data_IF_094122331185
#
_entry.id   IF_094122331185
#
_cell.length_a   1.000
_cell.length_b   1.000
_cell.length_c   1.000
_cell.angle_alpha   90.00
_cell.angle_beta   90.00
_cell.angle_gamma   90.00
#
_symmetry.space_group_name_H-M   'P 1'
#
loop_
_entity.id
_entity.type
_entity.pdbx_description
1 polymer ?
#
# COMPACT_ATOMS: atom_id res chain seq x y z
N UNK A 1 -30.63 5.34 -24.59
CA UNK A 1 -29.16 6.00 -23.85
C UNK A 1 -29.38 5.65 -22.80
N UNK A 2 -27.96 5.30 -22.77
CA UNK A 2 -27.40 4.69 -21.74
C UNK A 2 -26.63 5.44 -20.75
N UNK A 3 -27.31 6.22 -20.13
CA UNK A 3 -26.60 7.21 -18.97
C UNK A 3 -25.01 6.64 -18.96
N UNK A 4 -24.07 7.63 -19.17
CA UNK A 4 -22.90 7.44 -19.14
C UNK A 4 -22.80 7.28 -17.29
N UNK A 5 -22.60 6.67 -16.73
CA UNK A 5 -22.53 6.62 -15.20
C UNK A 5 -21.07 7.27 -15.01
N UNK A 6 -21.36 8.40 -14.17
CA UNK A 6 -20.11 9.02 -13.74
C UNK A 6 -19.12 8.15 -13.01
N UNK A 7 -17.68 8.33 -12.96
CA UNK A 7 -16.86 8.12 -12.43
C UNK A 7 -16.56 8.59 -10.93
N UNK A 8 -16.51 10.13 -11.09
CA UNK A 8 -16.62 10.81 -10.12
C UNK A 8 -18.40 11.07 -9.52
N UNK A 9 -18.90 10.29 -8.98
CA UNK A 9 -19.75 10.01 -7.89
C UNK A 9 -19.89 10.57 -6.59
N UNK A 10 -21.16 11.05 -5.97
CA UNK A 10 -20.56 11.62 -4.65
C UNK A 10 -19.89 10.79 -3.71
N UNK A 11 -20.20 9.64 -3.48
CA UNK A 11 -20.13 8.69 -2.38
C UNK A 11 -18.54 8.29 -3.26
N UNK A 12 -18.09 7.60 -4.11
CA UNK A 12 -16.50 8.15 -4.57
C UNK A 12 -16.21 8.98 -4.04
N UNK A 13 -16.34 10.23 -4.44
CA UNK A 13 -15.13 11.46 -3.62
C UNK A 13 -15.55 11.42 -2.43
N UNK A 14 -16.33 11.03 -1.97
CA UNK A 14 -15.99 11.00 -0.19
C UNK A 14 -14.97 10.04 0.21
N UNK A 15 -15.27 8.43 -0.29
CA UNK A 15 -14.47 7.47 -0.09
C UNK A 15 -12.83 8.16 -0.42
N UNK A 16 -12.77 8.59 -1.37
CA UNK A 16 -11.39 9.35 -2.15
C UNK A 16 -11.04 10.11 -0.67
N UNK A 17 -11.73 11.40 -0.17
CA UNK A 17 -11.14 12.35 1.08
C UNK A 17 -11.04 11.20 2.17
N UNK A 18 -12.17 10.41 2.53
CA UNK A 18 -11.83 9.63 4.03
C UNK A 18 -10.63 8.83 3.39
N UNK A 19 -9.91 7.85 2.72
CA UNK A 19 -8.85 7.53 2.43
C UNK A 19 -7.51 8.38 2.34
N UNK A 20 -7.44 9.07 1.52
CA UNK A 20 -6.52 10.75 1.98
C UNK A 20 -6.17 10.79 3.67
N UNK A 21 -7.10 11.20 4.35
CA UNK A 21 -7.57 11.20 5.58
C UNK A 21 -6.88 10.29 6.51
N UNK A 22 -7.31 9.08 5.96
CA UNK A 22 -6.45 8.00 6.77
C UNK A 22 -5.34 8.03 6.68
N UNK A 23 -4.64 7.60 5.63
CA UNK A 23 -3.60 7.82 5.18
C UNK A 23 -2.37 8.67 5.32
N UNK A 24 -3.02 10.36 5.89
CA UNK A 24 -2.31 11.44 5.93
C UNK A 24 -2.23 11.04 7.60
N UNK A 25 -3.64 10.84 8.27
CA UNK A 25 -2.88 10.31 9.72
C UNK A 25 -1.84 9.92 10.15
N UNK A 26 -1.98 8.76 9.54
CA UNK A 26 -1.04 7.23 9.27
C UNK A 26 0.56 8.01 9.16
N UNK A 27 0.90 8.43 7.92
CA UNK A 27 2.15 9.06 7.44
C UNK A 27 2.41 10.34 8.32
N UNK A 28 1.95 11.43 8.57
CA UNK A 28 2.36 12.90 9.14
C UNK A 28 3.00 11.88 10.54
N UNK A 29 2.74 11.23 11.23
CA UNK A 29 3.35 10.55 12.50
C UNK A 29 4.96 9.71 12.58
N UNK A 30 4.84 9.10 10.77
CA UNK A 30 5.87 7.96 10.93
C UNK A 30 6.75 8.59 10.78
N UNK A 31 7.56 9.42 10.60
CA UNK A 31 9.14 9.95 10.46
C UNK A 31 9.60 10.76 11.64
N UNK A 32 7.80 10.66 12.47
CA UNK A 32 8.69 11.60 14.07
C UNK A 32 8.32 10.71 15.36
N UNK A 33 7.66 9.49 14.91
CA UNK A 33 7.40 8.57 15.80
C UNK A 33 9.11 7.73 16.17
N UNK A 34 10.30 7.60 15.41
CA UNK A 34 11.46 7.20 15.82
C UNK A 34 11.93 8.26 17.07
N UNK A 35 11.39 9.45 16.40
CA UNK A 35 12.14 10.94 17.38
C UNK A 35 11.75 10.97 18.38
N UNK A 36 10.53 11.04 18.70
CA UNK A 36 9.53 10.82 19.68
C UNK A 36 9.75 9.82 20.67
N UNK A 37 10.54 8.40 20.20
CA UNK A 37 10.34 7.48 21.09
C UNK A 37 11.75 7.46 21.83
N UNK A 38 12.89 8.44 21.33
CA UNK A 38 14.01 8.30 21.71
C UNK A 38 14.12 9.75 22.80
N UNK A 39 13.03 11.09 22.11
CA UNK A 39 13.37 12.25 22.79
C UNK A 39 12.76 11.96 24.12
N UNK A 40 10.97 11.24 24.12
CA UNK A 40 10.60 11.36 25.29
C UNK A 40 10.53 10.05 26.32
N UNK A 41 11.40 9.11 25.53
CA UNK A 41 11.32 8.06 26.32
C UNK A 41 12.92 7.38 26.64
N UNK A 42 13.52 7.93 26.04
CA UNK A 42 15.44 7.59 26.05
C UNK A 42 15.22 6.17 25.58
N UNK A 43 14.81 5.77 24.36
CA UNK A 43 14.59 4.43 24.20
C UNK A 43 15.79 4.19 22.75
N UNK A 44 16.13 3.45 22.94
CA UNK A 44 17.47 2.52 21.93
C UNK A 44 16.60 2.08 20.67
N UNK A 45 17.92 2.11 20.06
CA UNK A 45 17.37 2.08 18.36
C UNK A 45 16.29 1.02 18.05
N UNK A 46 17.06 -0.68 18.76
CA UNK A 46 16.53 -1.48 18.40
C UNK A 46 15.27 -1.77 19.20
N UNK A 47 14.99 -1.25 20.33
CA UNK A 47 13.75 -0.56 21.57
C UNK A 47 12.68 -0.19 20.14
N UNK A 48 12.90 0.99 19.31
CA UNK A 48 12.21 1.72 18.46
C UNK A 48 11.87 0.84 17.35
N UNK A 49 12.78 0.27 17.38
CA UNK A 49 12.58 -0.88 16.01
C UNK A 49 11.39 -2.03 16.29
N UNK A 50 11.54 -2.41 17.59
CA UNK A 50 10.56 -3.28 18.48
C UNK A 50 9.04 -2.76 18.22
N UNK A 51 9.10 -1.44 18.30
CA UNK A 51 7.95 -0.51 18.58
C UNK A 51 6.96 -0.51 17.75
N UNK A 52 7.98 0.04 16.60
CA UNK A 52 7.21 0.45 15.16
C UNK A 52 7.27 -0.74 14.09
N UNK A 53 7.52 -1.90 14.59
CA UNK A 53 7.31 -3.20 13.87
C UNK A 53 6.00 -4.01 14.52
N UNK A 54 5.82 -3.77 15.99
CA UNK A 54 4.24 -4.21 16.28
C UNK A 54 3.35 -4.03 15.73
N UNK A 55 3.37 -2.59 15.58
CA UNK A 55 1.92 -2.11 14.50
C UNK A 55 2.09 -2.89 13.61
N UNK A 56 2.98 -3.08 12.52
CA UNK A 56 2.63 -4.16 11.12
C UNK A 56 2.64 -5.01 11.55
N UNK A 57 2.83 -6.17 12.36
CA UNK A 57 3.20 -7.27 12.51
C UNK A 57 1.69 -7.56 13.13
N UNK A 58 0.77 -6.37 13.46
CA UNK A 58 -0.33 -6.84 14.35
C UNK A 58 -1.77 -6.48 12.92
N UNK A 59 -0.98 -5.40 12.23
CA UNK A 59 -2.00 -5.10 10.40
C UNK A 59 -1.56 -6.30 10.06
N UNK A 60 -0.87 -6.96 9.93
CA UNK A 60 -0.70 -8.11 8.86
C UNK A 60 -1.60 -9.32 9.54
N UNK A 61 -1.70 -9.25 11.04
CA UNK A 61 -2.20 -10.67 11.62
C UNK A 61 -3.77 -10.60 11.75
N UNK A 62 -4.24 -8.95 11.04
CA UNK A 62 -5.48 -8.90 11.27
C UNK A 62 -6.17 -8.68 10.06
N UNK A 63 -5.33 -8.40 9.09
CA UNK A 63 -5.91 -8.23 7.40
C UNK A 63 -6.57 -9.68 7.05
N UNK A 64 -6.18 -10.63 6.66
CA UNK A 64 -7.25 -12.06 6.80
C UNK A 64 -8.62 -12.09 7.49
N UNK A 65 -8.50 -12.04 8.43
CA UNK A 65 -9.76 -11.68 9.36
C UNK A 65 -10.92 -10.68 8.66
N UNK A 66 -10.06 -9.57 8.74
CA UNK A 66 -10.65 -8.29 8.44
C UNK A 66 -11.25 -8.34 6.60
N UNK A 67 -10.80 -9.60 5.32
CA UNK A 67 -11.35 -9.30 4.46
C UNK A 67 -12.64 -10.45 4.53
N UNK A 68 -12.89 -11.13 5.56
CA UNK A 68 -13.52 -12.08 6.21
C UNK A 68 -14.80 -11.45 6.47
N UNK A 69 -14.05 -10.54 7.83
CA UNK A 69 -15.18 -9.27 8.65
C UNK A 69 -16.23 -8.51 7.65
N UNK A 70 -15.51 -7.91 6.49
CA UNK A 70 -15.86 -7.31 5.58
C UNK A 70 -16.90 -8.00 4.60
N UNK A 71 -16.87 -9.10 4.31
CA UNK A 71 -17.68 -9.84 3.13
C UNK A 71 -18.92 -10.53 3.76
N UNK A 72 -18.51 -11.39 5.45
CA UNK A 72 -20.16 -11.48 5.77
C UNK A 72 -20.77 -10.53 6.79
N UNK A 73 -19.98 -9.47 7.17
CA UNK A 73 -20.76 -8.37 8.09
C UNK A 73 -21.59 -7.05 6.71
N UNK A 74 -22.14 -6.15 7.34
CA UNK A 74 -22.66 -4.98 6.37
C UNK A 74 -21.16 -4.56 6.32
N UNK A 75 -20.96 -3.63 5.30
CA UNK A 75 -19.41 -2.97 5.14
C UNK A 75 -19.22 -2.03 5.47
N UNK A 76 -20.26 -1.39 5.65
CA UNK A 76 -20.96 0.41 6.31
C UNK A 76 -20.82 0.42 8.06
N UNK A 77 -20.72 -1.07 8.57
CA UNK A 77 -20.47 -1.19 9.69
C UNK A 77 -19.56 -1.37 10.53
N UNK A 78 -18.34 -2.66 9.45
CA UNK A 78 -17.24 -2.45 9.34
C UNK A 78 -16.53 -1.56 9.18
N UNK A 79 -16.13 -0.92 8.01
CA UNK A 79 -15.54 0.27 8.26
C UNK A 79 -15.98 1.47 9.40
N UNK A 80 -17.12 2.09 9.36
CA UNK A 80 -17.22 2.64 10.35
C UNK A 80 -16.62 2.49 12.34
N UNK A 81 -16.86 1.21 12.43
CA UNK A 81 -15.84 0.85 13.67
C UNK A 81 -14.61 0.54 13.74
N UNK A 82 -14.02 0.06 12.42
CA UNK A 82 -12.59 -0.02 12.20
C UNK A 82 -11.99 1.72 11.92
N UNK A 83 -12.83 2.44 11.52
CA UNK A 83 -12.10 4.01 11.27
C UNK A 83 -12.30 4.34 12.84
N UNK A 84 -13.34 4.69 13.02
CA UNK A 84 -13.57 4.94 15.11
C UNK A 84 -12.69 4.10 15.99
N UNK A 85 -11.98 3.01 15.70
CA UNK A 85 -11.08 2.29 16.39
C UNK A 85 -10.07 3.00 15.81
N UNK A 86 -9.39 3.21 14.71
CA UNK A 86 -8.05 3.55 14.14
C UNK A 86 -8.34 5.50 14.61
N UNK A 87 -9.08 6.00 14.90
CA UNK A 87 -9.21 7.07 15.63
C UNK A 87 -8.89 7.38 16.82
N UNK A 88 -9.74 6.66 17.60
CA UNK A 88 -9.40 6.48 18.97
C UNK A 88 -7.89 6.25 19.52
N UNK A 89 -7.07 5.04 18.62
CA UNK A 89 -5.99 5.28 19.35
C UNK A 89 -4.90 6.24 18.84
N UNK A 90 -4.96 7.42 18.47
CA UNK A 90 -4.19 8.56 18.44
C UNK A 90 -4.55 9.49 19.63
N UNK A 91 -5.64 9.15 20.66
CA UNK A 91 -5.97 9.80 21.70
C UNK A 91 -5.12 8.69 22.67
N UNK A 92 -5.26 7.81 22.42
CA UNK A 92 -3.73 6.53 23.46
C UNK A 92 -2.50 6.94 23.28
N UNK A 93 -2.59 7.71 22.17
CA UNK A 93 -0.77 8.14 22.03
C UNK A 93 -0.76 9.17 23.32
N UNK A 94 -1.65 10.45 23.24
CA UNK A 94 -1.62 11.41 23.64
C UNK A 94 -1.69 10.64 25.68
N UNK A 95 -2.34 9.70 26.06
CA UNK A 95 -2.74 9.43 27.09
C UNK A 95 -1.37 7.91 27.40
N UNK A 96 -0.47 7.88 26.65
CA UNK A 96 0.61 6.97 26.97
C UNK A 96 1.61 7.49 27.79
N UNK A 97 1.87 7.44 28.93
CA UNK A 97 2.88 8.41 29.84
C UNK A 97 4.11 7.41 29.69
N UNK A 98 3.91 5.99 29.64
CA UNK A 98 4.88 5.05 29.69
C UNK A 98 5.51 4.32 28.28
N UNK A 99 6.89 4.38 27.95
CA UNK A 99 7.14 3.33 27.11
C UNK A 99 6.07 1.90 26.41
N UNK A 100 6.18 1.31 27.92
CA UNK A 100 5.00 0.08 27.70
C UNK A 100 3.86 0.27 27.21
N UNK A 101 3.29 1.65 27.78
CA UNK A 101 2.08 2.02 27.47
C UNK A 101 1.78 2.14 25.90
N UNK A 102 2.71 2.97 25.53
CA UNK A 102 3.05 3.48 24.21
C UNK A 102 3.02 2.19 23.32
N UNK A 103 4.04 1.24 23.73
CA UNK A 103 4.23 0.09 22.48
C UNK A 103 3.07 -0.70 22.43
N UNK A 104 2.70 -0.99 23.81
CA UNK A 104 0.83 -2.17 23.58
C UNK A 104 -0.35 -1.10 23.01
N UNK A 105 -0.44 0.20 22.94
CA UNK A 105 -1.50 1.16 22.21
C UNK A 105 -0.74 1.04 21.02
N UNK A 106 0.68 1.19 20.36
CA UNK A 106 0.88 1.39 19.13
C UNK A 106 0.98 0.01 18.41
N UNK A 107 0.93 -1.34 19.00
CA UNK A 107 0.80 -2.57 18.43
C UNK A 107 -0.54 -2.45 18.09
N UNK A 108 -1.25 -2.23 19.15
CA UNK A 108 -2.75 -2.71 19.18
C UNK A 108 -3.29 -1.87 17.83
N UNK A 109 -2.83 -1.12 17.71
CA UNK A 109 -3.77 0.07 16.40
C UNK A 109 -3.07 -0.48 15.51
N UNK A 110 -2.48 -1.17 14.86
CA UNK A 110 -1.92 -1.54 13.47
C UNK A 110 -3.48 -2.84 13.37
N UNK A 111 -3.68 -3.27 14.64
CA UNK A 111 -5.41 -4.13 13.87
C UNK A 111 -6.43 -3.19 13.41
N UNK A 112 -6.88 -2.23 14.13
CA UNK A 112 -7.99 -1.44 13.15
C UNK A 112 -7.58 -0.37 12.19
N UNK A 113 -6.08 -0.62 11.61
CA UNK A 113 -5.49 -0.33 10.67
C UNK A 113 -5.85 -1.16 9.40
N UNK A 114 -4.97 -2.55 9.55
CA UNK A 114 -5.73 -3.52 8.92
C UNK A 114 -6.89 -3.33 8.50
N UNK A 115 -7.92 -3.56 9.33
CA UNK A 115 -9.19 -3.71 8.84
C UNK A 115 -9.78 -2.34 8.02
N UNK A 116 -9.74 -1.08 8.36
CA UNK A 116 -10.01 -0.19 7.86
C UNK A 116 -9.44 -0.05 6.61
N UNK A 117 -8.02 -0.39 5.97
CA UNK A 117 -7.63 -0.38 5.17
C UNK A 117 -8.10 -1.10 3.59
N UNK A 118 -8.72 -2.75 4.32
CA UNK A 118 -9.46 -3.30 3.47
C UNK A 118 -11.07 -3.13 3.13
N UNK A 119 -11.44 -2.81 4.55
CA UNK A 119 -12.93 -2.46 4.74
C UNK A 119 -12.92 -1.14 3.48
N UNK A 120 -12.04 -0.33 4.11
CA UNK A 120 -12.56 1.60 3.05
C UNK A 120 -11.92 1.02 1.54
N UNK A 121 -11.29 0.12 1.35
CA UNK A 121 -10.92 -0.02 -0.48
C UNK A 121 -12.00 -1.05 -0.99
N UNK A 122 -12.64 -1.78 -0.65
CA UNK A 122 -13.97 -2.39 -0.51
C UNK A 122 -15.17 -1.47 -0.69
N UNK A 123 -15.61 -0.67 0.29
CA UNK A 123 -16.41 0.04 -0.03
C UNK A 123 -15.87 1.17 -1.31
N UNK A 124 -14.48 1.40 -2.01
CA UNK A 124 -14.51 2.14 -3.00
C UNK A 124 -14.92 1.34 -4.10
N UNK A 125 -14.71 0.18 -3.78
CA UNK A 125 -14.97 -0.38 -5.20
C UNK A 125 -16.75 -0.93 -5.34
N UNK A 126 -17.22 -0.82 -4.15
CA UNK A 126 -18.62 -1.35 -4.08
C UNK A 126 -19.55 0.23 -4.71
N UNK A 127 -18.89 1.46 -4.57
CA UNK A 127 -19.83 3.05 -5.13
C UNK A 127 -19.24 3.03 -6.07
N UNK A 128 -18.61 2.35 -6.76
CA UNK A 128 -18.03 2.34 -8.18
C UNK A 128 -19.22 1.90 -9.07
N UNK A 129 -19.42 2.24 -10.37
CA UNK A 129 -20.21 1.71 -11.12
C UNK A 129 -19.23 0.88 -11.83
N UNK A 130 -19.97 -0.53 -12.07
CA UNK A 130 -19.35 -1.67 -13.04
C UNK A 130 -17.95 -1.14 -14.28
N UNK A 131 -18.66 -0.15 -15.41
CA UNK A 131 -18.30 -0.01 -16.47
C UNK A 131 -17.04 0.54 -15.76
N UNK A 132 -16.69 1.23 -14.73
CA UNK A 132 -15.82 1.86 -14.49
C UNK A 132 -14.48 1.59 -13.23
N UNK A 133 -14.99 0.83 -12.86
CA UNK A 133 -14.72 0.18 -11.74
C UNK A 133 -13.07 0.09 -11.85
N UNK A 134 -12.78 -0.45 -12.89
CA UNK A 134 -10.94 -0.32 -13.29
C UNK A 134 -10.51 0.59 -13.16
N UNK A 135 -11.52 1.75 -13.99
CA UNK A 135 -10.45 3.03 -13.63
C UNK A 135 -10.55 3.58 -12.44
N UNK A 136 -11.70 3.59 -11.45
CA UNK A 136 -11.95 4.05 -10.19
C UNK A 136 -10.56 3.72 -9.14
N UNK A 137 -10.80 2.08 -9.35
CA UNK A 137 -9.18 1.45 -8.27
C UNK A 137 -8.11 1.83 -8.57
N UNK A 138 -7.95 2.65 -10.02
CA UNK A 138 -6.31 3.69 -10.04
C UNK A 138 -6.34 4.64 -9.75
N UNK A 139 -7.54 5.27 -9.67
CA UNK A 139 -7.47 6.99 -9.12
C UNK A 139 -7.69 6.49 -7.59
N UNK A 140 -8.61 5.44 -6.56
CA UNK A 140 -8.54 5.26 -5.15
C UNK A 140 -7.27 5.45 -4.62
N UNK A 141 -5.99 5.05 -5.24
CA UNK A 141 -4.80 4.77 -5.07
C UNK A 141 -3.90 6.14 -4.86
N UNK A 142 -4.29 7.31 -5.88
CA UNK A 142 -3.71 8.61 -5.81
C UNK A 142 -4.31 9.00 -4.58
N UNK A 143 -5.42 9.39 -3.64
CA UNK A 143 -5.32 9.44 -2.36
C UNK A 143 -4.23 9.12 -1.43
N UNK A 144 -4.11 7.80 -1.56
CA UNK A 144 -3.28 7.58 -0.78
C UNK A 144 -1.65 8.08 -0.86
N UNK A 145 -1.28 7.87 -2.26
CA UNK A 145 0.02 8.59 -2.38
C UNK A 145 0.05 9.89 -2.29
N UNK A 146 -1.15 10.59 -2.46
CA UNK A 146 -0.88 12.01 -2.31
C UNK A 146 -0.57 12.36 -0.74
N UNK A 147 -1.41 11.90 0.04
CA UNK A 147 -0.88 11.65 1.72
C UNK A 147 0.10 11.34 2.09
N UNK A 148 1.05 10.52 1.53
CA UNK A 148 2.42 9.90 1.43
C UNK A 148 3.47 11.33 1.41
N UNK A 149 2.66 11.07 -0.06
CA UNK A 149 3.76 12.81 -0.17
C UNK A 149 4.00 13.98 0.39
N UNK A 150 2.58 14.04 0.93
CA UNK A 150 2.20 15.62 2.01
C UNK A 150 2.62 15.58 3.33
N UNK A 151 1.87 14.24 3.71
CA UNK A 151 2.13 14.41 5.65
C UNK A 151 3.06 14.60 6.27
N UNK A 152 4.45 13.68 5.45
CA UNK A 152 5.44 13.60 6.28
C UNK A 152 6.36 14.93 6.52
N UNK A 153 6.16 15.58 5.29
CA UNK A 153 6.67 16.68 5.31
C UNK A 153 5.74 17.59 6.02
N UNK A 154 4.58 17.68 6.17
CA UNK A 154 3.82 18.67 7.37
C UNK A 154 4.33 18.53 8.40
N UNK A 155 4.08 17.30 8.93
CA UNK A 155 4.58 16.81 10.23
C UNK A 155 5.74 17.08 10.84
N UNK A 156 6.66 16.91 9.98
CA UNK A 156 8.20 17.91 9.86
C UNK A 156 8.08 19.11 10.31
N UNK A 157 7.22 19.71 9.49
CA UNK A 157 7.19 21.44 9.78
C UNK A 157 6.55 21.57 10.62
N UNK A 158 5.69 21.15 11.24
CA UNK A 158 4.88 21.51 12.47
C UNK A 158 5.66 20.85 13.40
N UNK A 159 6.29 19.97 13.69
CA UNK A 159 7.25 19.55 14.93
C UNK A 159 8.78 21.13 14.98
N UNK A 160 8.90 21.22 13.53
CA UNK A 160 9.92 22.68 13.14
C UNK A 160 9.73 23.94 14.28
N UNK A 161 8.56 23.60 13.80
CA UNK A 161 7.78 25.57 14.17
C UNK A 161 7.53 24.81 15.98
N UNK A 162 6.57 23.83 16.30
CA UNK A 162 6.29 23.83 17.90
C UNK A 162 7.12 22.80 18.77
N UNK A 163 8.08 22.42 18.30
CA UNK A 163 9.02 21.79 19.35
C UNK A 163 8.03 20.51 20.38
N UNK A 164 6.66 20.52 19.80
CA UNK A 164 5.44 19.56 20.70
C UNK A 164 4.92 18.24 19.53
N UNK A 165 4.98 17.40 19.92
CA UNK A 165 4.73 16.00 19.57
C UNK A 165 3.50 15.84 20.14
N UNK A 166 2.66 16.63 20.90
CA UNK A 166 1.43 16.85 21.14
C UNK A 166 0.39 17.30 20.20
N UNK A 167 0.46 18.45 19.49
CA UNK A 167 0.54 18.87 18.26
C UNK A 167 0.07 18.11 16.64
N UNK A 168 0.98 17.20 17.00
CA UNK A 168 1.07 16.19 15.70
C UNK A 168 -0.06 15.29 15.87
N UNK A 169 0.27 14.31 17.56
CA UNK A 169 -0.99 13.73 17.70
C UNK A 169 -2.39 14.12 17.56
N UNK A 170 -2.78 15.06 18.13
CA UNK A 170 -3.73 15.95 18.08
C UNK A 170 -4.31 16.55 16.67
N UNK A 171 -3.16 16.54 15.62
CA UNK A 171 -3.49 16.80 14.33
C UNK A 171 -4.12 15.28 13.78
N UNK A 172 -2.99 14.35 13.74
CA UNK A 172 -3.36 12.94 13.38
C UNK A 172 -4.91 12.30 14.11
N UNK A 173 -4.95 12.45 14.92
CA UNK A 173 -6.25 12.28 15.81
C UNK A 173 -7.93 13.14 15.26
N UNK A 174 -7.35 14.61 14.94
CA UNK A 174 -8.93 15.33 14.23
C UNK A 174 -8.86 15.24 13.01
N UNK A 175 -7.30 14.76 12.09
CA UNK A 175 -7.97 14.18 10.90
C UNK A 175 -8.26 12.96 10.41
N UNK A 176 -7.79 11.80 11.30
CA UNK A 176 -8.57 10.42 11.49
C UNK A 176 -9.96 10.75 11.53
N UNK A 177 -10.50 11.74 12.53
CA UNK A 177 -11.68 11.78 12.75
C UNK A 177 -12.88 12.48 11.53
N UNK A 178 -12.33 13.27 11.37
CA UNK A 178 -12.68 14.22 9.69
C UNK A 178 -13.00 13.02 8.79
N UNK A 179 -12.19 12.48 8.58
CA UNK A 179 -12.42 10.71 7.75
C UNK A 179 -13.39 10.49 7.81
N UNK A 180 -13.53 9.55 9.42
CA UNK A 180 -14.24 8.85 10.43
C UNK A 180 -15.98 9.54 9.67
N UNK A 181 -15.99 10.81 9.99
CA UNK A 181 -17.25 11.95 9.57
C UNK A 181 -17.28 11.90 8.19
N UNK A 182 -16.58 12.32 6.92
CA UNK A 182 -16.75 11.80 5.78
C UNK A 182 -17.31 10.33 5.32
N UNK A 183 -16.73 9.85 5.81
CA UNK A 183 -17.30 8.09 5.27
C UNK A 183 -18.78 7.97 6.09
N UNK A 184 -18.73 8.37 7.09
CA UNK A 184 -20.28 8.50 7.94
C UNK A 184 -21.48 8.93 6.77
N UNK A 185 -20.93 9.54 6.16
CA UNK A 185 -21.94 10.47 5.29
C UNK A 185 -22.23 9.46 3.74
N UNK A 186 -21.38 8.32 3.46
CA UNK A 186 -21.35 7.56 2.47
C UNK A 186 -22.89 6.68 2.69
N UNK A 187 -23.45 6.56 1.37
CA UNK A 187 -24.58 5.38 1.64
C UNK A 187 -24.12 5.04 0.36
N UNK A 188 -24.30 3.39 0.70
CA UNK A 188 -24.17 2.35 -0.07
C UNK A 188 -25.47 1.82 -0.36
N UNK A 189 -25.48 1.59 -1.76
CA UNK A 189 -27.03 0.91 -2.52
C UNK A 189 -27.57 -0.52 -1.97
N UNK A 190 -29.27 -0.68 -1.02
CA UNK A 190 -28.95 -1.61 -0.92
C UNK A 190 -29.18 -3.00 -1.12
N UNK A 191 -28.50 -3.21 -2.66
CA UNK A 191 -28.39 -4.48 -3.56
C UNK A 191 -27.45 -5.42 -2.73
N UNK A 192 -26.88 -5.15 -1.99
CA UNK A 192 -25.97 -5.88 -0.75
C UNK A 192 -27.07 -6.74 -0.33
N UNK A 193 -27.94 -6.30 0.39
CA UNK A 193 -29.45 -6.78 1.50
C UNK A 193 -29.90 -7.85 0.59
N UNK A 194 -30.18 -8.03 -0.76
CA UNK A 194 -30.84 -8.75 -1.59
C UNK A 194 -29.88 -9.75 -1.57
N UNK A 195 -29.10 -9.71 -1.88
CA UNK A 195 -28.35 -10.80 -2.59
C UNK A 195 -27.70 -11.49 -1.30
N UNK A 196 -27.69 -11.34 0.12
CA UNK A 196 -27.82 -12.52 1.21
C UNK A 196 -28.69 -12.72 1.25
N UNK A 197 -30.08 -12.03 0.93
CA UNK A 197 -31.64 -12.94 0.93
C UNK A 197 -31.94 -14.06 0.28
N UNK A 198 -30.90 -14.06 -0.97
CA UNK A 198 -30.79 -15.28 -1.76
C UNK A 198 -30.29 -16.26 -1.42
N UNK A 199 -29.58 -16.61 -0.33
CA UNK A 199 -28.95 -17.49 -0.09
C UNK A 199 -29.80 -18.75 0.67
N UNK A 200 -29.39 -19.22 0.52
CA UNK A 200 -30.99 -20.72 1.62
C UNK A 200 -30.19 -20.54 3.37
N UNK A 201 -31.24 -20.19 4.07
CA UNK A 201 -31.06 -20.20 5.24
C UNK A 201 -30.67 -21.52 5.53
N UNK A 202 -29.32 -22.06 6.35
CA UNK A 202 -28.81 -23.11 6.74
C UNK A 202 -27.65 -23.48 5.97
N UNK A 203 -27.26 -22.90 4.63
CA UNK A 203 -26.02 -23.18 4.60
C UNK A 203 -24.83 -22.65 4.85
N UNK A 204 -24.52 -24.08 5.62
CA UNK A 204 -23.06 -23.53 6.65
C UNK A 204 -22.25 -23.78 5.73
N UNK A 205 -21.85 -22.88 5.66
CA UNK A 205 -20.49 -22.69 4.41
C UNK A 205 -19.21 -23.43 5.43
N UNK A 206 -18.50 -23.99 4.84
CA UNK A 206 -17.48 -25.05 5.50
C UNK A 206 -16.55 -23.84 5.72
N UNK A 207 -15.81 -23.48 7.01
CA UNK A 207 -14.81 -22.84 7.15
C UNK A 207 -13.38 -23.50 6.21
N UNK A 208 -13.03 -22.85 5.17
CA UNK A 208 -11.95 -22.94 4.33
C UNK A 208 -11.19 -21.93 4.19
N UNK A 209 -9.69 -21.75 3.83
CA UNK A 209 -8.72 -21.10 3.57
C UNK A 209 -9.15 -19.98 2.68
N UNK A 210 -10.10 -20.31 1.54
CA UNK A 210 -10.57 -19.08 0.79
C UNK A 210 -11.43 -17.84 1.12
N UNK A 211 -11.70 -18.07 2.51
CA UNK A 211 -12.27 -16.60 3.11
C UNK A 211 -11.03 -15.80 3.90
N UNK A 212 -9.97 -16.40 4.22
CA UNK A 212 -9.28 -15.81 4.77
C UNK A 212 -7.91 -15.06 3.63
N UNK A 213 -7.70 -15.90 2.58
CA UNK A 213 -7.09 -15.40 1.59
C UNK A 213 -7.54 -16.07 0.25
N UNK A 214 -7.40 -15.23 -0.87
CA UNK A 214 -8.11 -15.97 -2.13
C UNK A 214 -7.29 -17.42 -2.64
N UNK A 215 -7.31 -18.17 -2.66
CA UNK A 215 -6.70 -19.25 -3.06
C UNK A 215 -6.59 -19.23 -4.85
N UNK A 216 -7.79 -18.81 -4.90
CA UNK A 216 -8.23 -18.85 -6.44
C UNK A 216 -6.93 -17.91 -6.72
N UNK A 217 -6.82 -16.82 -6.07
CA UNK A 217 -5.69 -15.07 -6.98
C UNK A 217 -4.22 -15.83 -6.46
N UNK A 218 -4.19 -17.54 -6.03
CA UNK A 218 -2.83 -17.19 -4.96
C UNK A 218 -1.55 -16.35 -6.13
N UNK A 219 -1.49 -16.88 -7.64
CA UNK A 219 -0.28 -16.57 -8.22
C UNK A 219 -0.05 -14.78 -8.45
N UNK A 220 -1.66 -14.14 -8.02
CA UNK A 220 -1.19 -12.88 -8.46
C UNK A 220 -0.42 -12.88 -7.23
N UNK A 221 -0.94 -13.14 -5.99
CA UNK A 221 -0.36 -12.61 -4.63
C UNK A 221 0.94 -12.99 -4.31
N UNK A 222 1.54 -13.92 -5.04
CA UNK A 222 3.10 -14.43 -4.88
C UNK A 222 3.70 -13.60 -5.62
N UNK A 223 3.43 -12.34 -6.95
CA UNK A 223 3.84 -11.75 -7.75
C UNK A 223 3.79 -10.36 -6.67
N UNK A 224 2.58 -9.76 -6.22
CA UNK A 224 2.98 -8.76 -4.92
C UNK A 224 3.85 -9.26 -4.14
N UNK A 225 4.08 -10.24 -3.70
CA UNK A 225 5.47 -10.87 -2.71
C UNK A 225 6.00 -10.51 -2.87
N UNK A 226 7.04 -10.12 -4.40
CA UNK A 226 8.30 -10.19 -5.15
C UNK A 226 8.18 -8.95 -4.94
N UNK A 227 7.11 -7.89 -5.91
CA UNK A 227 7.06 -6.43 -5.69
C UNK A 227 7.26 -5.74 -3.94
N UNK A 228 6.06 -6.59 -3.29
CA UNK A 228 6.38 -6.16 -2.04
C UNK A 228 7.97 -5.62 -1.46
N UNK A 229 8.17 -7.56 -1.86
CA UNK A 229 9.65 -7.12 -1.33
C UNK A 229 10.87 -6.70 -1.39
N UNK A 230 10.61 -5.82 -3.21
CA UNK A 230 11.52 -4.56 -3.58
C UNK A 230 11.17 -3.38 -2.78
N UNK A 231 10.01 -2.85 -2.65
CA UNK A 231 9.65 -1.76 -2.15
C UNK A 231 10.56 -1.97 -0.58
N UNK A 232 10.20 -3.38 0.39
CA UNK A 232 10.43 -3.64 1.87
C UNK A 232 11.88 -2.61 1.83
N UNK A 233 12.81 -3.59 0.67
CA UNK A 233 14.36 -3.00 0.74
C UNK A 233 14.61 -1.88 0.40
N UNK A 234 14.04 -1.19 -0.59
CA UNK A 234 14.17 0.00 -0.93
C UNK A 234 13.88 1.21 0.18
N UNK A 235 12.37 1.01 0.64
CA UNK A 235 11.98 1.89 1.94
C UNK A 235 13.00 1.72 2.90
N UNK A 236 13.59 0.51 3.06
CA UNK A 236 14.28 0.99 4.76
C UNK A 236 15.96 1.54 4.20
N UNK A 237 16.57 0.77 3.12
CA UNK A 237 17.83 1.04 3.38
C UNK A 237 18.11 1.87 1.48
N UNK A 238 17.57 2.72 1.25
CA UNK A 238 17.98 3.87 0.63
C UNK A 238 18.20 4.94 1.37
N UNK A 239 18.06 5.70 2.18
CA UNK A 239 18.80 6.59 2.88
C UNK A 239 20.34 6.07 3.06
N UNK A 240 20.54 4.95 3.72
CA UNK A 240 21.88 4.11 4.16
C UNK A 240 23.06 4.41 3.04
N UNK A 241 22.27 3.68 1.78
CA UNK A 241 22.43 3.42 0.55
C UNK A 241 22.89 4.32 -0.28
N UNK A 242 22.26 5.21 -0.04
CA UNK A 242 22.31 7.06 -0.47
C UNK A 242 23.68 7.40 -0.47
N UNK A 243 23.70 7.56 0.67
CA UNK A 243 24.71 8.33 1.45
C UNK A 243 26.07 7.62 1.20
N UNK A 244 26.25 6.37 1.79
CA UNK A 244 27.25 5.21 1.53
C UNK A 244 27.91 5.30 0.74
N UNK A 245 26.68 4.44 -0.71
CA UNK A 245 27.77 4.32 -2.16
C UNK A 245 27.40 5.22 -3.09
N UNK A 246 26.69 6.36 -3.15
CA UNK A 246 26.39 7.04 -3.72
C UNK A 246 26.61 8.32 -3.51
N UNK A 247 27.17 8.75 -2.27
CA UNK A 247 27.80 10.32 -1.59
C UNK A 247 26.47 11.15 -1.28
N UNK A 248 25.07 10.60 -1.45
CA UNK A 248 23.83 11.38 -1.40
C UNK A 248 23.48 11.67 0.01
N UNK A 249 23.47 12.05 0.67
CA UNK A 249 22.72 12.87 1.89
C UNK A 249 21.44 13.88 1.77
N UNK A 250 20.54 13.20 2.53
CA UNK A 250 19.33 13.99 2.82
C UNK A 250 18.56 13.93 1.42
N UNK A 251 19.01 12.76 0.47
CA UNK A 251 18.22 12.88 -0.70
C UNK A 251 16.82 11.89 -0.77
N UNK A 252 16.90 11.60 0.13
CA UNK A 252 15.46 10.20 0.62
C UNK A 252 14.09 11.07 0.44
N UNK A 253 13.68 12.46 0.83
CA UNK A 253 12.63 12.83 0.57
C UNK A 253 12.03 13.10 -0.27
N UNK A 254 12.97 13.56 -1.41
CA UNK A 254 13.33 13.82 -2.47
C UNK A 254 12.92 12.70 -3.51
N UNK A 255 13.89 11.59 -3.11
CA UNK A 255 13.54 10.48 -3.81
C UNK A 255 11.95 10.11 -3.91
N UNK A 256 11.33 10.17 -2.61
CA UNK A 256 9.50 9.43 -2.80
C UNK A 256 9.04 10.57 -3.05
N UNK A 257 9.41 11.65 -3.31
CA UNK A 257 8.62 12.87 -3.80
C UNK A 257 8.47 11.98 -5.39
N UNK A 258 9.90 12.33 -6.24
CA UNK A 258 9.75 11.69 -7.58
C UNK A 258 9.27 10.50 -7.89
N UNK A 259 9.29 9.19 -6.88
CA UNK A 259 8.22 8.31 -7.06
C UNK A 259 6.71 8.32 -6.98
N UNK A 260 6.35 9.75 -6.17
CA UNK A 260 5.26 9.80 -6.45
C UNK A 260 4.70 10.83 -7.30
N UNK A 261 5.84 11.35 -8.15
CA UNK A 261 5.25 12.08 -9.35
C UNK A 261 5.16 10.86 -10.29
N UNK A 262 5.97 9.90 -10.70
CA UNK A 262 5.55 8.98 -11.19
C UNK A 262 4.57 8.11 -11.20
N UNK A 263 4.04 7.86 -9.84
CA UNK A 263 2.74 7.09 -9.96
C UNK A 263 1.59 8.24 -10.23
N UNK A 264 1.91 9.15 -10.30
CA UNK A 264 0.95 10.45 -10.90
C UNK A 264 0.90 10.15 -12.16
N UNK A 265 1.97 10.64 -12.85
CA UNK A 265 2.17 10.20 -14.34
C UNK A 265 1.11 8.78 -15.07
N UNK A 266 1.55 7.84 -14.18
CA UNK A 266 0.82 6.43 -14.64
C UNK A 266 -0.50 6.23 -14.41
N UNK A 267 -1.18 7.55 -13.52
CA UNK A 267 -2.52 7.60 -13.90
C UNK A 267 -3.04 8.31 -15.09
N UNK A 268 -2.07 9.26 -15.94
CA UNK A 268 -2.52 9.98 -16.75
C UNK A 268 -2.59 9.28 -18.04
N UNK A 269 -1.70 7.97 -18.19
CA UNK A 269 -1.28 7.16 -19.18
C UNK A 269 -1.87 5.83 -18.84
N UNK A 270 -1.88 4.99 -17.67
CA UNK A 270 -2.48 3.69 -17.67
C UNK A 270 -4.43 4.35 -17.55
N UNK A 271 -5.12 5.08 -17.25
CA UNK A 271 -6.23 5.41 -17.29
C UNK A 271 -6.87 4.57 -18.69
N UNK A 272 -6.68 5.02 -19.60
CA UNK A 272 -7.07 4.43 -20.98
C UNK A 272 -6.64 3.08 -21.44
N UNK A 273 -5.99 2.27 -20.80
CA UNK A 273 -5.39 1.35 -21.03
C UNK A 273 -6.34 0.20 -19.87
N UNK A 274 -6.66 0.80 -19.05
CA UNK A 274 -7.61 -0.33 -18.04
C UNK A 274 -8.94 0.29 -18.67
N UNK A 275 -9.38 1.12 -18.92
CA UNK A 275 -10.91 1.56 -19.73
C UNK A 275 -11.18 0.37 -20.92
N UNK A 276 -9.77 0.39 -21.59
CA UNK A 276 -10.36 -0.67 -22.57
C UNK A 276 -9.75 -1.68 -22.10
N UNK A 277 -10.09 -2.69 -20.89
CA UNK A 277 -9.95 -4.29 -20.52
C UNK A 277 -8.30 -4.11 -20.22
N UNK A 278 -7.58 -3.75 -20.79
CA UNK A 278 -6.41 -4.31 -20.81
C UNK A 278 -5.23 -4.56 -19.68
N UNK A 279 -6.17 -4.94 -18.95
CA UNK A 279 -5.42 -5.02 -17.39
C UNK A 279 -4.50 -6.16 -17.34
N UNK A 280 -3.97 -6.77 -17.75
CA UNK A 280 -2.80 -7.81 -18.33
C UNK A 280 -1.80 -7.13 -18.95
N UNK A 281 -1.86 -6.21 -19.76
CA UNK A 281 -1.03 -5.31 -20.77
C UNK A 281 -0.29 -4.37 -19.56
N UNK A 282 -1.07 -3.73 -18.86
CA UNK A 282 -0.79 -2.25 -18.00
C UNK A 282 -0.25 -2.95 -16.78
N UNK A 283 -0.09 -4.14 -16.57
CA UNK A 283 0.51 -5.29 -15.29
C UNK A 283 1.41 -5.27 -15.53
N UNK A 284 1.72 -5.73 -16.91
CA UNK A 284 3.12 -6.31 -17.52
C UNK A 284 4.28 -5.06 -17.80
N UNK A 285 3.71 -4.03 -18.33
CA UNK A 285 4.69 -3.03 -18.59
C UNK A 285 4.75 -2.16 -17.53
N UNK A 286 3.83 -2.05 -15.97
CA UNK A 286 4.47 -1.41 -15.02
C UNK A 286 5.69 -2.42 -14.71
N UNK A 287 5.41 -3.87 -14.42
CA UNK A 287 6.22 -4.47 -13.76
C UNK A 287 7.69 -4.53 -14.64
N UNK A 288 7.95 -4.24 -16.01
CA UNK A 288 9.00 -4.03 -16.68
C UNK A 288 9.45 -2.92 -16.44
N UNK A 289 8.90 -1.37 -16.19
CA UNK A 289 9.36 -0.30 -16.23
C UNK A 289 10.01 -0.01 -14.46
N UNK A 290 9.42 -0.86 -13.22
CA UNK A 290 9.57 -0.94 -12.46
C UNK A 290 11.12 -1.47 -12.54
N UNK A 291 11.35 -3.08 -12.83
CA UNK A 291 12.60 -3.30 -13.12
C UNK A 291 13.43 -2.38 -13.42
N UNK A 292 13.09 -1.98 -14.39
CA UNK A 292 14.20 -1.11 -15.33
C UNK A 292 14.62 0.04 -14.24
N UNK A 293 13.77 0.44 -13.48
CA UNK A 293 13.84 1.45 -12.42
C UNK A 293 15.04 1.30 -11.12
N UNK A 294 14.72 0.01 -10.61
CA UNK A 294 15.56 -1.17 -9.96
C UNK A 294 16.74 -1.23 -10.73
N UNK A 295 16.97 -1.72 -11.75
CA UNK A 295 18.11 -1.88 -12.51
C UNK A 295 19.13 -0.71 -12.48
N UNK A 296 18.46 0.44 -12.96
CA UNK A 296 18.85 1.73 -13.30
C UNK A 296 19.59 2.03 -11.52
N UNK A 297 18.87 1.90 -10.86
CA UNK A 297 19.74 2.51 -9.41
C UNK A 297 20.38 1.77 -8.94
N UNK A 298 20.78 0.20 -9.04
CA UNK A 298 22.18 -0.42 -8.45
C UNK A 298 22.65 -0.24 -9.81
N UNK A 299 22.77 0.26 -11.37
CA UNK A 299 23.66 -0.40 -12.52
C UNK A 299 24.85 1.02 -12.54
N UNK A 300 23.60 2.20 -12.24
CA UNK A 300 24.69 3.83 -12.53
C UNK A 300 26.04 3.71 -11.34
N UNK A 301 25.38 3.27 -10.30
CA UNK A 301 26.86 3.44 -9.49
C UNK A 301 28.04 2.47 -9.25
N UNK A 302 27.44 1.04 -10.34
CA UNK A 302 28.57 0.03 -10.34
C UNK A 302 29.18 0.41 -11.76
N UNK A 303 28.86 1.74 -12.58
CA UNK A 303 29.58 1.77 -13.76
C UNK A 303 30.19 3.10 -13.37
N UNK A 304 30.06 3.55 -13.03
CA UNK A 304 30.70 4.92 -11.98
C UNK A 304 31.76 4.16 -11.37
N UNK A 305 31.86 3.22 -10.55
CA UNK A 305 33.26 2.61 -9.94
C UNK A 305 34.03 1.99 -10.80
N UNK A 306 33.24 2.01 -12.21
CA UNK A 306 34.43 1.50 -13.38
C UNK A 306 34.81 2.45 -13.85
N UNK A 307 35.11 3.58 -13.77
CA UNK A 307 35.16 4.70 -14.40
C UNK A 307 34.39 5.03 -16.11
N UNK A 308 33.24 4.40 -16.75
CA UNK A 308 32.93 4.20 -17.55
C UNK A 308 32.18 5.75 -17.84
N UNK A 309 31.55 6.39 -16.76
CA UNK A 309 30.75 7.00 -17.04
C UNK A 309 31.28 8.37 -15.76
N UNK A 310 30.57 9.47 -15.73
CA UNK A 310 30.78 10.44 -14.77
C UNK A 310 30.45 10.27 -13.84
N UNK A 311 31.26 10.16 -12.85
CA UNK A 311 30.47 9.76 -11.44
C UNK A 311 29.32 10.07 -10.93
N UNK A 312 29.63 11.74 -10.88
CA UNK A 312 28.67 12.60 -10.47
C UNK A 312 26.93 12.60 -10.92
N UNK A 313 27.03 12.77 -12.40
CA UNK A 313 25.97 12.29 -12.97
C UNK A 313 25.36 11.13 -12.73
N UNK A 314 26.17 9.99 -13.10
CA UNK A 314 25.76 8.65 -13.14
C UNK A 314 24.86 8.67 -11.88
N UNK A 315 25.59 9.13 -10.31
CA UNK A 315 24.55 9.11 -8.88
C UNK A 315 23.41 9.41 -9.19
N UNK A 316 23.20 10.64 -9.79
CA UNK A 316 22.52 11.63 -9.84
C UNK A 316 21.34 11.22 -10.76
N UNK A 317 21.76 10.24 -11.68
CA UNK A 317 20.78 9.67 -12.45
C UNK A 317 20.43 8.59 -12.06
N UNK A 318 20.99 7.79 -11.35
CA UNK A 318 20.92 6.64 -10.75
C UNK A 318 19.64 6.39 -9.51
N UNK A 319 19.77 7.77 -8.97
CA UNK A 319 19.50 7.80 -7.98
C UNK A 319 18.23 8.39 -7.86
N UNK A 320 17.63 9.84 -8.89
CA UNK A 320 16.33 10.18 -8.92
C UNK A 320 15.64 9.79 -9.80
N UNK A 321 16.39 9.58 -10.95
CA UNK A 321 16.01 8.67 -12.06
C UNK A 321 15.18 7.94 -11.95
N UNK A 322 15.79 6.30 -11.29
CA UNK A 322 15.53 5.54 -10.75
C UNK A 322 13.77 5.79 -9.75
N UNK A 323 13.91 6.48 -9.25
CA UNK A 323 12.61 6.93 -8.29
C UNK A 323 11.56 7.14 -9.25
N UNK A 324 11.96 8.13 -10.00
CA UNK A 324 10.59 8.27 -11.24
C UNK A 324 10.14 6.84 -11.90
N UNK A 325 11.29 6.37 -12.33
CA UNK A 325 10.83 5.26 -12.96
C UNK A 325 9.65 3.73 -12.06
N UNK A 326 10.39 4.05 -10.90
CA UNK A 326 9.56 2.71 -9.84
C UNK A 326 8.38 3.01 -9.42
N UNK A 327 8.18 4.61 -9.56
CA UNK A 327 7.32 5.48 -9.55
C UNK A 327 6.08 5.26 -10.40
N UNK A 328 6.94 5.31 -11.82
CA UNK A 328 5.49 4.65 -12.73
C UNK A 328 5.25 3.76 -12.71
N UNK A 329 6.39 2.37 -12.89
CA UNK A 329 5.85 1.03 -12.99
C UNK A 329 4.94 0.77 -12.18
N UNK A 330 4.83 1.24 -10.35
CA UNK A 330 4.68 0.72 -9.47
C UNK A 330 3.22 1.00 -9.54
N UNK A 331 3.06 2.28 -9.95
CA UNK A 331 1.38 3.53 -10.23
C UNK A 331 1.24 2.51 -11.10
N UNK A 332 1.38 2.02 -12.31
CA UNK A 332 0.67 1.05 -13.39
C UNK A 332 0.04 -0.42 -12.77
N UNK A 333 1.37 -0.88 -12.15
CA UNK A 333 1.50 -2.53 -11.58
C UNK A 333 0.00 -2.62 -10.71
N UNK A 334 0.08 -2.00 -9.69
CA UNK A 334 -0.42 -1.46 -8.36
C UNK A 334 -2.26 -1.99 -8.51
N UNK A 335 -2.98 -0.95 -9.15
CA UNK A 335 -4.44 -1.37 -9.37
C UNK A 335 -4.27 -2.16 -10.69
N UNK A 336 -4.07 -2.63 -11.12
CA UNK A 336 -3.51 -3.75 -12.15
C UNK A 336 -3.77 -5.08 -11.56
N UNK A 337 -3.08 -5.12 -10.52
CA UNK A 337 -2.73 -6.32 -9.97
C UNK A 337 -4.57 -6.38 -8.88
N UNK A 338 -5.02 -5.30 -8.01
CA UNK A 338 -6.17 -5.46 -7.83
C UNK A 338 -7.23 -5.49 -8.42
N UNK A 339 -7.42 -4.92 -9.62
CA UNK A 339 -8.17 -5.46 -10.55
C UNK A 339 -8.49 -6.46 -10.62
N UNK A 340 -7.22 -7.91 -11.02
CA UNK A 340 -6.91 -8.81 -11.57
C UNK A 340 -7.76 -9.72 -10.59
N UNK A 341 -7.63 -9.60 -9.33
CA UNK A 341 -7.65 -10.38 -7.78
C UNK A 341 -9.26 -10.01 -7.89
N UNK A 342 -9.38 -8.81 -8.20
CA UNK A 342 -11.13 -8.70 -7.78
C UNK A 342 -11.77 -9.55 -8.82
N UNK A 343 -11.08 -9.65 -9.96
CA UNK A 343 -12.05 -10.19 -11.14
C UNK A 343 -11.94 -11.34 -11.11
N UNK A 344 -11.04 -12.32 -10.51
CA UNK A 344 -11.02 -13.63 -10.24
C UNK A 344 -11.51 -13.91 -9.06
N UNK A 345 -12.45 -13.09 -8.19
CA UNK A 345 -13.02 -13.15 -6.63
C UNK A 345 -14.42 -13.58 -7.44
N UNK A 346 -15.41 -14.25 -6.30
CA UNK A 346 -16.55 -14.12 -6.27
C UNK A 346 -17.15 -12.29 -6.01
N UNK A 347 -18.20 -11.93 -5.91
CA UNK A 347 -18.97 -10.72 -5.91
C UNK A 347 -19.26 -10.86 -4.25
N UNK A 348 -19.27 -12.28 -3.41
CA UNK A 348 -19.10 -12.09 -2.08
C UNK A 348 -17.64 -12.27 -1.45
N UNK A 349 -16.68 -12.06 -2.22
CA UNK A 349 -15.42 -12.66 -1.95
C UNK A 349 -14.37 -11.61 -2.05
N UNK A 350 -15.24 -9.85 -2.71
CA UNK A 350 -14.56 -8.49 -2.86
C UNK A 350 -13.50 -8.64 -1.75
N UNK A 351 -13.94 -8.46 -0.21
CA UNK A 351 -13.12 -8.51 1.02
C UNK A 351 -11.77 -8.86 1.16
N UNK A 352 -12.33 -9.97 1.13
CA UNK A 352 -11.16 -10.98 0.75
C UNK A 352 -9.83 -11.10 -0.22
N UNK A 353 -10.32 -10.98 -1.28
CA UNK A 353 -9.93 -10.40 -2.43
C UNK A 353 -8.75 -9.14 -2.19
N UNK A 354 -9.57 -8.24 -1.45
CA UNK A 354 -8.31 -7.14 -1.29
C UNK A 354 -7.65 -7.02 0.30
N UNK A 355 -8.17 -7.57 0.52
CA UNK A 355 -7.21 -8.53 1.95
C UNK A 355 -5.83 -9.29 1.38
N UNK A 356 -6.17 -10.39 0.58
CA UNK A 356 -4.93 -11.06 -0.23
C UNK A 356 -3.91 -10.05 -1.03
N UNK A 357 -4.78 -9.52 -1.67
CA UNK A 357 -3.41 -8.22 -2.04
C UNK A 357 -2.68 -7.61 -1.39
N UNK A 358 -3.02 -7.09 -0.15
CA UNK A 358 -2.64 -6.46 0.78
C UNK A 358 -1.74 -7.16 1.62
N UNK A 359 -2.06 -8.10 2.12
CA UNK A 359 -1.45 -9.38 2.85
C UNK A 359 -0.17 -9.80 2.35
N UNK A 360 -0.36 -10.24 0.65
CA UNK A 360 1.06 -10.44 -0.40
C UNK A 360 2.15 -9.22 -0.37
N UNK A 361 1.50 -7.84 -0.38
CA UNK A 361 2.37 -7.03 -0.34
C UNK A 361 3.28 -7.18 1.34
N UNK A 362 2.49 -7.09 2.15
CA UNK A 362 3.37 -6.86 3.45
C UNK A 362 4.18 -8.01 3.45
N UNK A 363 3.62 -9.28 3.45
CA UNK A 363 4.25 -10.49 3.87
C UNK A 363 6.09 -9.95 3.02
N UNK A 364 5.53 -9.77 1.40
CA UNK A 364 6.95 -9.49 0.59
C UNK A 364 7.83 -7.99 1.29
N UNK A 365 7.04 -7.28 1.46
CA UNK A 365 7.88 -6.20 2.56
C UNK A 365 8.23 -6.33 3.77
N UNK A 366 7.95 -7.39 4.57
CA UNK A 366 8.48 -7.80 5.49
C UNK A 366 10.01 -9.20 5.06
N UNK A 367 9.93 -9.63 4.21
CA UNK A 367 10.89 -10.62 3.49
C UNK A 367 11.80 -9.68 2.97
N UNK A 368 11.54 -8.88 2.56
CA UNK A 368 12.91 -7.66 1.93
C UNK A 368 13.45 -7.04 2.82
N UNK A 369 13.14 -6.38 3.69
CA UNK A 369 13.81 -6.13 5.07
C UNK A 369 14.36 -6.65 5.69
N UNK A 370 13.99 -7.91 6.11
CA UNK A 370 14.66 -9.10 6.63
C UNK A 370 16.54 -9.40 5.76
N UNK A 371 15.89 -10.05 4.54
CA UNK A 371 16.57 -10.19 3.46
C UNK A 371 17.50 -9.20 3.60
N UNK A 372 17.09 -8.25 3.01
CA UNK A 372 17.78 -7.24 2.74
C UNK A 372 18.58 -6.62 3.74
N UNK A 373 18.17 -6.72 5.11
CA UNK A 373 19.02 -6.64 6.44
C UNK A 373 20.72 -7.64 6.58
N UNK A 374 19.90 -8.77 6.22
CA UNK A 374 20.85 -9.85 6.69
C UNK A 374 22.22 -9.89 5.18
N UNK A 375 21.74 -9.64 4.29
CA UNK A 375 22.66 -9.66 2.87
C UNK A 375 23.44 -8.46 3.19
N UNK A 376 22.66 -7.05 3.28
CA UNK A 376 23.71 -5.49 3.45
C UNK A 376 24.68 -5.87 4.57
N UNK A 377 24.00 -6.66 5.58
CA UNK A 377 25.57 -6.99 6.84
C UNK A 377 26.55 -7.80 6.69
N UNK A 378 26.20 -8.82 5.66
CA UNK A 378 27.10 -10.51 5.51
C UNK A 378 27.99 -9.90 4.18
N UNK A 379 27.17 -9.40 3.12
CA UNK A 379 28.01 -8.86 2.29
C UNK A 379 28.18 -7.23 1.70
N UNK A 380 26.79 -6.60 1.54
CA UNK A 380 26.86 -5.24 1.45
C UNK A 380 25.95 -4.56 0.69
N UNK A 381 25.08 -3.33 1.24
CA UNK A 381 24.24 -2.57 0.32
C UNK A 381 23.86 -3.03 -0.99
N UNK A 382 24.88 -2.55 -1.87
CA UNK A 382 25.05 -3.29 -3.27
C UNK A 382 24.08 -4.68 -3.38
N UNK A 383 24.96 -5.26 -2.61
CA UNK A 383 24.43 -6.67 -2.93
C UNK A 383 23.31 -7.08 -2.65
N UNK A 384 22.49 -6.33 -1.45
CA UNK A 384 20.91 -6.07 -0.90
C UNK A 384 20.27 -5.75 -2.05
N UNK A 385 20.53 -4.53 -3.22
CA UNK A 385 19.87 -4.30 -4.14
C UNK A 385 19.84 -4.95 -5.65
N UNK A 386 20.83 -5.96 -5.65
CA UNK A 386 21.13 -6.97 -6.40
C UNK A 386 20.13 -7.72 -6.54
N UNK A 387 19.83 -8.07 -5.22
CA UNK A 387 18.41 -9.22 -4.99
C UNK A 387 17.32 -8.79 -5.12
N UNK A 388 17.10 -7.47 -4.80
CA UNK A 388 16.08 -6.52 -5.80
C UNK A 388 15.86 -6.58 -6.72
N UNK A 389 16.76 -7.00 -8.04
CA UNK A 389 16.49 -6.54 -8.92
C UNK A 389 16.35 -8.39 -8.99
N UNK A 390 17.05 -8.91 -9.10
CA UNK A 390 16.94 -10.65 -9.41
C UNK A 390 15.46 -11.07 -8.92
N UNK A 391 14.97 -10.68 -7.47
CA UNK A 391 13.37 -10.98 -7.39
C UNK A 391 11.99 -10.13 -8.27
N UNK A 392 12.66 -9.18 -8.68
CA UNK A 392 11.54 -7.98 -9.21
C UNK A 392 11.74 -8.91 -11.01
N UNK A 393 12.71 -9.50 -11.47
CA UNK A 393 12.90 -10.36 -12.22
C UNK A 393 12.39 -11.07 -12.66
N UNK A 394 12.58 -11.76 -11.57
CA UNK A 394 11.86 -13.04 -11.34
C UNK A 394 10.17 -13.51 -11.30
N UNK A 395 9.68 -12.32 -10.63
CA UNK A 395 8.05 -11.75 -10.70
C UNK A 395 7.97 -11.35 -12.13
N UNK A 396 8.69 -10.68 -12.58
CA UNK A 396 8.09 -10.44 -14.59
C UNK A 396 8.28 -11.66 -14.78
N UNK A 397 9.15 -12.68 -15.12
CA UNK A 397 9.15 -13.66 -15.74
C UNK A 397 8.03 -14.60 -15.10
N UNK A 398 7.86 -14.89 -14.20
CA UNK A 398 6.84 -15.48 -12.83
C UNK A 398 5.21 -15.03 -14.12
N UNK A 399 5.19 -13.44 -14.13
CA UNK A 399 3.95 -12.99 -14.51
C UNK A 399 3.54 -13.40 -15.93
N UNK A 400 4.68 -13.12 -17.31
CA UNK A 400 4.42 -13.31 -18.07
C UNK A 400 4.06 -14.76 -18.71
N UNK A 401 5.21 -15.75 -18.32
CA UNK A 401 5.22 -17.25 -18.29
C UNK A 401 4.31 -18.08 -17.66
N UNK A 402 3.62 -17.68 -16.27
CA UNK A 402 2.16 -18.19 -15.63
C UNK A 402 1.16 -17.45 -15.14
N UNK A 403 1.16 -16.34 -14.38
CA UNK A 403 0.66 -15.31 -14.17
C UNK A 403 -0.46 -15.01 -14.72
N UNK A 404 0.14 -14.12 -16.20
CA UNK A 404 -1.04 -13.74 -17.26
C UNK A 404 -1.85 -14.83 -17.98
N UNK A 405 -1.84 -16.11 -18.61
CA UNK A 405 -2.07 -17.20 -18.44
C UNK A 405 -3.47 -17.86 -17.54
N UNK A 406 -2.91 -17.57 -16.40
CA UNK A 406 -3.63 -18.35 -15.20
C UNK A 406 -4.50 -17.27 -14.86
N UNK A 407 -4.57 -15.61 -14.95
CA UNK A 407 -5.49 -14.85 -14.87
C UNK A 407 -6.70 -14.77 -15.77
N UNK A 408 -6.26 -14.77 -16.82
CA UNK A 408 -6.67 -14.98 -18.42
C UNK A 408 -8.10 -16.42 -18.29
N UNK A 409 -7.61 -17.37 -17.39
CA UNK A 409 -8.55 -19.08 -17.60
C UNK A 409 -9.18 -18.72 -16.44
N UNK A 410 -9.33 -17.66 -15.60
CA UNK A 410 -10.16 -17.39 -14.19
C UNK A 410 -10.64 -16.38 -14.36
N UNK A 411 -10.87 -15.45 -15.25
CA UNK A 411 -11.64 -14.11 -15.13
C UNK A 411 -12.90 -14.24 -15.14
N UNK A 412 -13.65 -14.29 -14.22
CA UNK A 412 -15.26 -14.10 -14.36
C UNK A 412 -15.53 -13.22 -14.95
N UNK A 413 -14.95 -12.04 -15.48
CA UNK A 413 -16.14 -11.06 -16.23
C UNK A 413 -15.93 -11.40 -17.75
N UNK A 414 -15.28 -12.30 -18.62
CA UNK A 414 -14.87 -12.89 -19.86
C UNK A 414 -16.05 -14.10 -19.78
N UNK A 415 -16.59 -14.84 -18.75
CA UNK A 415 -17.24 -15.68 -19.01
C UNK A 415 -18.53 -15.49 -19.09
N UNK A 416 -18.89 -14.65 -18.77
CA UNK A 416 -20.46 -13.87 -19.39
C UNK A 416 -20.81 -13.32 -20.68
N UNK A 417 -19.82 -13.37 -21.59
CA UNK A 417 -19.68 -12.96 -22.87
C UNK A 417 -20.33 -14.14 -23.82
#
# INVERSE_FOLDING_TARGET
>A
MKQTERLWNRNYCKVMVANFTLFFAFYVLTPLLPLYLSEHFGATKDVIGLVLSGYTITALLFRPFSGYVVDAFPRKTVLMISFGAFAIFFAGYLAASTLLLFTIVRTLHGGPFGALTVSNSTVAIDVLPSSRRTEGIGYYGLSNNLAMAVAPSIGIFIYQLTHSFEFIFWLAFIVACLGWLVDSTVVLERKEVIAKRLLPEGTHIPLSWDRFFLVRGWLLGLNMVAFGFSFGVLSNYLAIYGKEVMGITGGTGTYFMLCSVGLILSRLQGGKALRNGRVTHNAGSGMVISLVGYTLFILMPTLAKCSMVNVQWSMIIGYYGSALLIGLGNGHMWPAFQNMTINVAHNNQRGTANSTILISWDIGMGLGILVGGVVSELISYSAAFWTVVLVNASGVACFFLATKAFFLRRNLNETVR
#
